data_IF_878624956308
#
_entry.id   IF_878624956308
#
_cell.length_a   1.000
_cell.length_b   1.000
_cell.length_c   1.000
_cell.angle_alpha   90.00
_cell.angle_beta   90.00
_cell.angle_gamma   90.00
#
_symmetry.space_group_name_H-M   'P 1'
#
loop_
_entity.id
_entity.type
_entity.pdbx_description
1 polymer ?
#
# COMPACT_ATOMS: atom_id res chain seq x y z
N UNK A 1 2.05 -4.40 19.66
CA UNK A 1 1.91 -3.30 18.96
C UNK A 1 2.53 -2.01 19.41
N UNK A 2 2.08 -2.41 21.32
CA UNK A 2 2.58 -0.92 21.82
C UNK A 2 4.33 0.00 21.78
N UNK A 3 4.81 -1.42 21.06
CA UNK A 3 6.46 -0.69 21.04
C UNK A 3 6.75 -0.09 19.96
N UNK A 4 6.09 -0.33 18.99
CA UNK A 4 6.21 0.96 17.62
C UNK A 4 4.52 1.31 18.05
N UNK A 5 4.18 2.07 18.81
CA UNK A 5 3.19 3.12 19.05
C UNK A 5 3.98 4.66 18.69
N UNK A 6 4.71 4.97 19.32
CA UNK A 6 5.83 6.07 19.35
C UNK A 6 6.30 6.37 17.82
N UNK A 7 6.36 5.77 17.08
CA UNK A 7 6.83 5.83 15.54
C UNK A 7 5.70 5.80 14.58
N UNK A 8 4.77 4.86 14.62
CA UNK A 8 3.40 4.55 13.90
C UNK A 8 2.33 5.40 14.86
N UNK A 9 2.08 5.94 15.67
CA UNK A 9 0.68 7.20 16.75
C UNK A 9 0.09 8.25 15.76
N UNK A 10 1.04 8.30 15.07
CA UNK A 10 0.33 9.42 13.93
C UNK A 10 0.22 8.94 12.41
N UNK A 11 0.36 7.56 11.94
CA UNK A 11 0.42 6.95 10.58
C UNK A 11 -0.21 7.56 9.82
N UNK A 12 -1.87 8.37 10.06
CA UNK A 12 -2.71 9.01 9.39
C UNK A 12 -2.35 10.32 8.95
N UNK A 13 -1.40 11.06 9.32
CA UNK A 13 -0.88 11.99 8.65
C UNK A 13 -0.18 12.11 7.42
N UNK A 14 0.60 10.37 6.94
CA UNK A 14 1.19 9.91 6.38
C UNK A 14 -0.09 9.46 4.92
N UNK A 15 -1.05 9.30 5.33
CA UNK A 15 -2.07 8.41 4.50
C UNK A 15 -2.61 9.49 3.82
N UNK A 16 -2.56 9.06 2.33
CA UNK A 16 -3.24 9.65 1.35
C UNK A 16 -4.64 10.26 1.79
N UNK A 17 -5.31 11.94 1.32
CA UNK A 17 -6.88 12.15 1.65
C UNK A 17 -7.70 11.30 1.07
N UNK A 18 -7.37 10.81 -0.07
CA UNK A 18 -8.11 9.84 -0.98
C UNK A 18 -8.14 8.11 -0.62
N UNK A 19 -7.25 7.62 0.28
CA UNK A 19 -6.84 6.22 0.84
C UNK A 19 -8.27 5.51 0.60
N UNK A 20 -9.38 6.30 1.34
CA UNK A 20 -10.65 5.50 1.97
C UNK A 20 -11.65 6.27 1.21
N UNK A 21 -11.30 6.59 -0.26
CA UNK A 21 -12.39 7.98 -1.15
C UNK A 21 -13.52 6.77 -1.15
N UNK A 22 -15.10 6.82 -1.09
CA UNK A 22 -16.05 6.35 -1.34
C UNK A 22 -16.03 6.01 -2.76
N UNK A 23 -15.44 7.03 -3.62
CA UNK A 23 -15.91 6.95 -4.95
C UNK A 23 -14.41 7.29 -5.93
N UNK A 24 -13.71 6.57 -5.88
CA UNK A 24 -12.25 7.02 -6.00
C UNK A 24 -11.88 7.33 -7.41
N UNK A 25 -12.98 6.82 -8.82
CA UNK A 25 -13.29 7.18 -9.74
C UNK A 25 -13.75 8.47 -10.11
N UNK A 26 -14.10 8.94 -9.62
CA UNK A 26 -15.11 10.25 -9.57
C UNK A 26 -14.17 11.13 -8.65
N UNK A 27 -13.68 11.62 -7.76
CA UNK A 27 -12.41 12.05 -7.34
C UNK A 27 -11.23 12.34 -8.05
N UNK A 28 -10.68 11.39 -8.59
CA UNK A 28 -10.06 11.47 -9.73
C UNK A 28 -10.37 12.06 -11.21
N UNK A 29 -11.78 12.04 -11.52
CA UNK A 29 -12.29 12.84 -12.57
C UNK A 29 -11.97 14.09 -11.92
N UNK A 30 -12.86 14.35 -10.78
CA UNK A 30 -12.89 15.65 -10.54
C UNK A 30 -11.71 16.52 -10.12
N UNK A 31 -10.34 15.94 -9.85
CA UNK A 31 -8.43 16.21 -9.64
C UNK A 31 -8.40 16.49 -10.85
N UNK A 32 -9.30 15.18 -12.65
CA UNK A 32 -8.33 15.83 -13.84
C UNK A 32 -8.77 16.79 -14.05
N UNK A 33 -10.51 17.09 -13.89
CA UNK A 33 -11.01 18.27 -14.91
C UNK A 33 -10.28 19.78 -14.02
N UNK A 34 -10.02 19.61 -12.94
CA UNK A 34 -9.58 20.80 -12.01
C UNK A 34 -8.42 21.30 -12.85
N UNK A 35 -7.06 20.16 -13.37
CA UNK A 35 -6.29 20.78 -14.09
C UNK A 35 -6.30 20.33 -15.42
N UNK A 36 -7.44 20.60 -15.97
CA UNK A 36 -7.87 20.85 -17.39
C UNK A 36 -7.47 19.74 -18.52
N UNK A 37 -7.75 18.14 -17.67
CA UNK A 37 -7.59 17.28 -18.47
C UNK A 37 -9.03 16.50 -18.37
N UNK A 38 -9.37 16.02 -19.55
CA UNK A 38 -10.70 14.86 -19.37
C UNK A 38 -10.34 13.15 -19.22
N UNK A 39 -10.91 12.84 -18.39
CA UNK A 39 -11.37 11.51 -18.62
C UNK A 39 -11.73 10.51 -19.72
N UNK A 40 -11.23 9.94 -20.57
CA UNK A 40 -11.45 9.19 -21.70
C UNK A 40 -12.35 8.17 -21.09
N UNK A 41 -11.28 7.05 -20.33
CA UNK A 41 -11.74 5.77 -19.49
C UNK A 41 -11.16 6.19 -18.20
N UNK A 42 -11.81 5.57 -17.07
CA UNK A 42 -11.55 4.64 -16.13
C UNK A 42 -11.89 3.78 -15.36
N UNK A 43 -11.01 2.81 -14.72
CA UNK A 43 -11.27 1.36 -14.41
C UNK A 43 -10.68 1.29 -12.81
N UNK A 44 -11.23 0.32 -12.31
CA UNK A 44 -10.68 0.21 -11.31
C UNK A 44 -10.45 -1.57 -11.70
N UNK A 45 -9.03 -2.40 -10.79
CA UNK A 45 -8.61 -3.11 -11.80
C UNK A 45 -7.95 -3.85 -10.50
N UNK A 46 -8.77 -5.02 -10.05
CA UNK A 46 -8.54 -5.70 -8.70
C UNK A 46 -7.11 -6.55 -9.03
N UNK A 47 -6.18 -5.81 -8.23
CA UNK A 47 -4.62 -6.46 -8.55
C UNK A 47 -4.33 -7.21 -7.21
N UNK A 48 -4.43 -8.82 -7.59
CA UNK A 48 -3.99 -9.69 -6.05
C UNK A 48 -2.39 -9.73 -6.36
N UNK A 49 -1.88 -10.06 -5.44
CA UNK A 49 -0.39 -9.86 -5.76
C UNK A 49 -0.12 -10.78 -4.20
N UNK A 50 1.47 -11.93 -5.28
CA UNK A 50 2.08 -12.42 -4.12
C UNK A 50 3.40 -12.05 -4.02
N UNK A 51 4.01 -11.75 -2.30
CA UNK A 51 5.06 -11.79 -2.70
C UNK A 51 6.29 -12.71 -1.38
N UNK A 52 7.07 -13.15 -1.88
CA UNK A 52 7.89 -13.98 -0.92
C UNK A 52 8.31 -13.34 0.42
N UNK A 53 7.66 -13.90 1.44
CA UNK A 53 7.60 -13.31 2.56
C UNK A 53 8.90 -12.45 3.31
N UNK A 54 9.98 -13.35 2.87
CA UNK A 54 11.37 -13.44 3.13
C UNK A 54 11.98 -12.04 2.45
N UNK A 55 11.07 -10.99 1.46
CA UNK A 55 11.24 -10.03 0.92
C UNK A 55 10.81 -9.07 1.57
N UNK A 56 9.88 -9.18 2.52
CA UNK A 56 8.61 -8.53 2.91
C UNK A 56 9.58 -7.36 3.77
N UNK A 57 10.62 -7.28 4.62
CA UNK A 57 10.89 -6.73 5.43
C UNK A 57 11.94 -5.56 5.15
N UNK A 58 12.70 -5.95 4.08
CA UNK A 58 13.49 -4.97 3.57
C UNK A 58 12.14 -3.78 2.92
N UNK A 59 11.43 -4.74 1.89
CA UNK A 59 10.31 -3.76 1.02
C UNK A 59 9.73 -3.31 2.26
N UNK A 60 9.04 -3.60 3.15
CA UNK A 60 8.58 -2.16 4.40
C UNK A 60 9.46 -0.92 5.08
N UNK A 61 10.56 -1.67 5.54
CA UNK A 61 11.27 -0.22 5.93
C UNK A 61 12.24 0.52 4.94
N UNK A 62 11.61 -0.12 3.63
CA UNK A 62 12.49 0.95 2.16
C UNK A 62 11.38 2.23 2.12
N UNK A 63 10.01 1.67 2.03
CA UNK A 63 8.73 2.31 1.96
C UNK A 63 8.27 2.50 2.86
N UNK A 64 8.41 2.36 4.33
CA UNK A 64 7.90 3.45 5.52
C UNK A 64 8.37 4.64 5.40
N UNK A 65 7.01 5.87 5.32
CA UNK A 65 7.19 7.29 5.18
C UNK A 65 7.60 7.63 6.63
N UNK A 66 7.09 6.98 7.57
CA UNK A 66 7.38 7.19 9.38
C UNK A 66 8.46 6.92 9.68
N UNK A 67 9.27 7.96 10.47
CA UNK A 67 10.56 7.71 11.18
C UNK A 67 10.86 6.46 11.89
N UNK A 68 11.71 5.50 11.46
CA UNK A 68 12.01 4.37 12.31
C UNK A 68 13.24 4.59 12.36
N UNK A 69 14.30 4.75 13.82
CA UNK A 69 15.55 4.82 13.83
C UNK A 69 16.36 3.48 12.97
N UNK A 70 17.26 3.89 12.61
CA UNK A 70 18.28 3.11 11.98
C UNK A 70 18.64 2.50 12.63
N UNK A 71 18.76 1.98 13.66
CA UNK A 71 19.26 0.90 15.09
C UNK A 71 17.75 -0.38 14.74
N UNK A 72 16.46 0.93 14.75
CA UNK A 72 15.21 -0.52 14.90
C UNK A 72 14.86 -0.91 13.82
N UNK A 73 15.55 -0.71 12.35
CA UNK A 73 14.98 -0.92 11.41
C UNK A 73 14.98 -2.37 11.13
N UNK A 74 15.48 -3.01 11.46
CA UNK A 74 15.93 -4.79 11.06
C UNK A 74 14.91 -5.20 11.94
N UNK A 75 14.33 -5.05 13.31
CA UNK A 75 13.54 -5.74 14.03
C UNK A 75 12.13 -4.97 13.69
N UNK A 76 11.96 -3.84 13.43
CA UNK A 76 11.08 -3.25 12.51
C UNK A 76 10.20 -4.24 11.39
N UNK A 77 11.24 -4.29 10.30
CA UNK A 77 10.80 -5.08 9.63
C UNK A 77 10.36 -6.57 9.60
N UNK A 78 11.66 -7.09 11.18
CA UNK A 78 10.60 -8.61 11.44
C UNK A 78 9.54 -8.65 11.81
N UNK A 79 9.23 -7.44 12.75
CA UNK A 79 7.66 -7.16 13.40
C UNK A 79 6.58 -7.24 12.77
N UNK A 80 7.17 -6.70 11.19
CA UNK A 80 6.30 -6.63 10.11
C UNK A 80 6.06 -7.84 9.95
N UNK A 81 6.45 -8.83 9.67
CA UNK A 81 6.26 -10.29 9.50
C UNK A 81 5.28 -11.10 10.11
N UNK A 82 5.89 -10.63 11.55
CA UNK A 82 5.02 -11.32 12.90
C UNK A 82 3.57 -10.72 12.59
N UNK A 83 3.32 -9.46 12.36
CA UNK A 83 1.63 -8.95 11.80
C UNK A 83 1.27 -9.27 10.69
N UNK A 84 1.95 -9.95 9.60
CA UNK A 84 1.37 -10.71 8.37
C UNK A 84 0.55 -11.86 8.67
N UNK A 85 1.60 -12.50 9.29
CA UNK A 85 1.31 -13.70 9.71
C UNK A 85 0.06 -13.80 10.74
N UNK A 86 0.02 -13.08 11.90
CA UNK A 86 -1.11 -13.08 12.76
C UNK A 86 -2.36 -12.28 12.44
N UNK A 87 -2.51 -11.42 11.07
CA UNK A 87 -3.34 -11.08 10.82
C UNK A 87 -3.70 -12.26 9.28
N UNK A 88 -3.42 -13.50 9.23
CA UNK A 88 -3.22 -14.55 8.23
C UNK A 88 -3.47 -13.68 6.92
N UNK A 89 -2.29 -13.22 6.83
CA UNK A 89 -2.18 -12.60 5.30
C UNK A 89 -1.15 -13.49 4.47
N UNK A 90 -0.13 -14.64 4.82
CA UNK A 90 0.29 -15.37 4.38
C UNK A 90 -0.46 -16.66 3.85
N UNK A 91 0.29 -17.52 3.14
CA UNK A 91 -0.28 -18.36 2.61
C UNK A 91 1.31 -19.02 1.88
N UNK A 92 1.03 -20.42 1.96
CA UNK A 92 2.36 -21.40 1.25
C UNK A 92 2.31 -21.89 -0.53
N UNK A 93 3.44 -21.57 -1.50
CA UNK A 93 3.14 -21.64 -2.67
C UNK A 93 3.34 -23.51 -2.52
N UNK A 94 3.11 -23.68 -3.81
CA UNK A 94 3.98 -25.04 -4.58
C UNK A 94 5.26 -26.02 -3.66
N UNK A 95 6.04 -24.65 -3.45
CA UNK A 95 7.48 -24.87 -3.22
C UNK A 95 7.56 -24.98 -1.58
N UNK A 96 6.37 -24.82 -1.15
CA UNK A 96 6.38 -24.62 0.65
C UNK A 96 7.38 -23.41 0.89
N UNK A 97 7.25 -22.44 -0.17
CA UNK A 97 7.92 -21.12 0.17
C UNK A 97 6.42 -20.26 0.60
N UNK A 98 6.58 -19.62 1.83
CA UNK A 98 6.14 -18.26 2.64
C UNK A 98 5.73 -17.20 1.55
N UNK A 99 4.48 -16.92 1.25
CA UNK A 99 4.29 -15.81 1.02
C UNK A 99 3.45 -14.96 1.22
N UNK A 100 3.40 -13.37 1.10
CA UNK A 100 2.53 -12.46 1.41
C UNK A 100 1.27 -12.51 0.33
N UNK A 101 0.37 -12.35 0.86
CA UNK A 101 -1.23 -12.48 -0.12
C UNK A 101 -1.14 -10.96 0.08
N UNK A 102 -0.86 -9.99 -0.57
CA UNK A 102 -1.15 -8.30 -0.69
C UNK A 102 -2.79 -8.86 -1.85
N UNK A 103 -3.71 -7.61 -1.62
CA UNK A 103 -4.64 -7.46 -2.53
C UNK A 103 -4.65 -5.70 -1.97
N UNK A 104 -4.73 -5.30 -3.56
CA UNK A 104 -5.03 -3.66 -3.92
C UNK A 104 -5.98 -3.67 -5.17
N UNK A 105 -6.39 -2.33 -5.09
CA UNK A 105 -7.54 -2.17 -6.05
C UNK A 105 -6.70 -0.61 -6.68
N UNK A 106 -6.28 -0.75 -7.95
CA UNK A 106 -5.38 -0.21 -8.83
C UNK A 106 -6.44 0.58 -9.94
N UNK A 107 -6.87 2.44 -9.47
CA UNK A 107 -7.55 2.84 -10.77
C UNK A 107 -6.77 3.01 -11.83
N UNK A 108 -6.59 2.94 -13.12
CA UNK A 108 -6.01 2.93 -14.32
C UNK A 108 -7.20 3.70 -15.05
N UNK A 109 -6.44 4.58 -16.12
CA UNK A 109 -7.13 4.63 -17.40
C UNK A 109 -6.55 5.66 -17.97
N UNK A 110 -7.19 6.29 -19.04
CA UNK A 110 -6.41 7.17 -20.86
C UNK A 110 -6.83 8.77 -19.98
N UNK A 111 -6.70 9.53 -20.22
CA UNK A 111 -6.88 10.99 -19.79
C UNK A 111 -6.17 11.80 -21.24
N UNK A 112 -7.00 12.79 -21.63
CA UNK A 112 -6.20 13.97 -23.27
C UNK A 112 -6.31 14.89 -22.14
N UNK A 113 -5.62 15.69 -22.64
CA UNK A 113 -5.72 17.15 -22.61
C UNK A 113 -6.02 17.92 -23.69
N UNK A 114 -7.68 18.29 -23.79
CA UNK A 114 -7.78 19.28 -24.31
C UNK A 114 -7.08 20.37 -25.16
N UNK A 115 -6.97 20.26 -26.43
CA UNK A 115 -6.26 21.48 -27.31
C UNK A 115 -6.51 23.07 -26.71
#
# INVERSE_FOLDING_TARGET
MEKWHPYLGHYEQYISPYQFARNPKEELKKILTKVRFQAMNLTIEPRPLKLPLSYCPGHFVSHVIMEIPTDLRIEFGLSCLDAIRELNFNSFDENNEEQFDYYFDTLVGHVTKPM
#
